data_IF_667871979540
#
_entry.id   IF_667871979540
#
_cell.length_a   1.000
_cell.length_b   1.000
_cell.length_c   1.000
_cell.angle_alpha   90.00
_cell.angle_beta   90.00
_cell.angle_gamma   90.00
#
_symmetry.space_group_name_H-M   'P 1'
#
loop_
_entity.id
_entity.type
_entity.pdbx_description
1 polymer ?
#
# COMPACT_ATOMS: atom_id res chain seq x y z
N UNK A 1 -15.16 -18.75 9.48
CA UNK A 1 -13.86 -18.66 9.41
C UNK A 1 -13.56 -18.62 11.27
N UNK A 2 -12.49 -19.57 11.20
CA UNK A 2 -12.03 -19.31 12.99
C UNK A 2 -11.43 -18.18 13.81
N UNK A 3 -11.56 -17.56 14.41
CA UNK A 3 -11.01 -16.23 15.25
C UNK A 3 -9.36 -16.69 14.84
N UNK A 4 -8.80 -18.04 15.06
CA UNK A 4 -7.17 -17.92 15.05
C UNK A 4 -6.96 -18.01 13.63
N UNK A 5 -7.38 -18.16 12.69
CA UNK A 5 -7.13 -18.42 11.06
C UNK A 5 -7.63 -16.78 10.82
N UNK A 6 -8.42 -16.30 11.24
CA UNK A 6 -8.43 -14.28 10.87
C UNK A 6 -7.26 -13.87 11.88
N UNK A 7 -6.87 -14.02 12.87
CA UNK A 7 -6.15 -13.01 13.26
C UNK A 7 -4.62 -13.53 12.98
N UNK A 8 -4.56 -14.91 12.32
CA UNK A 8 -3.27 -15.17 11.59
C UNK A 8 -2.77 -14.47 9.94
N UNK A 9 -4.48 -14.45 9.54
CA UNK A 9 -4.08 -13.99 8.17
C UNK A 9 -4.33 -12.52 8.27
N UNK A 10 -4.60 -11.79 9.39
CA UNK A 10 -4.76 -10.18 9.52
C UNK A 10 -3.22 -10.34 9.80
N UNK A 11 -2.05 -10.54 10.62
CA UNK A 11 -0.74 -10.37 10.94
C UNK A 11 0.20 -10.47 9.86
N UNK A 12 -0.16 -11.83 8.67
CA UNK A 12 0.25 -12.25 7.35
C UNK A 12 0.53 -10.77 6.66
N UNK A 13 -0.94 -10.13 6.93
CA UNK A 13 -1.25 -8.88 5.86
C UNK A 13 -0.63 -8.22 6.38
N UNK A 14 -0.42 -7.53 8.06
CA UNK A 14 0.84 -6.26 8.07
C UNK A 14 1.47 -6.28 8.15
N UNK A 15 2.26 -7.54 8.19
CA UNK A 15 3.76 -7.63 8.21
C UNK A 15 4.16 -7.15 6.82
N UNK A 16 3.38 -7.94 5.63
CA UNK A 16 3.59 -7.41 4.22
C UNK A 16 3.19 -5.98 3.59
N UNK A 17 2.91 -5.63 4.42
CA UNK A 17 1.69 -4.27 4.22
C UNK A 17 2.49 -2.69 5.24
N UNK A 18 3.50 -2.62 5.10
CA UNK A 18 4.83 -1.27 5.85
C UNK A 18 4.00 -0.33 5.53
N UNK A 19 3.72 -0.17 3.87
CA UNK A 19 3.46 1.30 3.48
C UNK A 19 1.84 1.24 2.81
N UNK A 20 1.40 2.05 2.47
CA UNK A 20 0.13 1.73 1.35
C UNK A 20 0.18 1.52 0.57
N UNK A 21 1.32 1.36 -0.61
CA UNK A 21 1.85 0.53 -1.60
C UNK A 21 1.86 -0.59 -1.65
N UNK A 22 2.69 -1.24 -0.50
CA UNK A 22 2.38 -2.74 -0.15
C UNK A 22 1.46 -2.91 0.07
N UNK A 23 0.37 -2.79 1.04
CA UNK A 23 -0.82 -3.01 1.48
C UNK A 23 -2.09 -2.95 0.32
N UNK A 24 -1.78 -2.09 -0.62
CA UNK A 24 -2.55 -2.26 -1.98
C UNK A 24 -1.80 -3.34 -2.74
N UNK A 25 -0.68 -3.88 -2.94
CA UNK A 25 -0.19 -4.80 -3.85
C UNK A 25 -0.65 -6.35 -3.46
N UNK A 26 -0.49 -6.11 -1.56
CA UNK A 26 -1.20 -7.29 -0.93
C UNK A 26 -2.50 -7.69 -1.59
N UNK A 27 -3.42 -6.27 -1.31
CA UNK A 27 -4.84 -6.65 -1.48
C UNK A 27 -5.06 -6.57 -3.47
N UNK A 28 -4.14 -6.23 -3.76
CA UNK A 28 -4.15 -7.07 -5.55
C UNK A 28 -4.05 -8.58 -5.80
N UNK A 29 -3.02 -8.96 -4.83
CA UNK A 29 -2.56 -10.34 -4.88
C UNK A 29 -3.99 -11.27 -4.57
N UNK A 30 -4.62 -10.75 -3.11
CA UNK A 30 -5.77 -11.65 -2.54
C UNK A 30 -6.90 -11.30 -3.69
N UNK A 31 -6.87 -10.39 -4.20
CA UNK A 31 -8.24 -9.81 -4.97
C UNK A 31 -8.06 -10.83 -6.63
N UNK A 32 -7.21 -10.92 -6.72
CA UNK A 32 -6.63 -11.60 -8.23
C UNK A 32 -6.65 -13.41 -7.96
N UNK A 33 -6.21 -13.76 -6.68
CA UNK A 33 -6.48 -14.95 -6.29
C UNK A 33 -8.16 -15.48 -5.94
N UNK A 34 -8.98 -14.44 -5.64
CA UNK A 34 -9.66 -14.68 -5.77
C UNK A 34 -10.90 -14.68 -6.85
N UNK A 35 -10.24 -14.96 -7.61
CA UNK A 35 -10.74 -14.25 -9.18
C UNK A 35 -11.49 -13.04 -9.92
N UNK A 36 -11.23 -12.29 -9.22
CA UNK A 36 -11.14 -10.72 -9.83
C UNK A 36 -10.84 -10.32 -10.73
N UNK A 37 -10.85 -9.50 -11.70
CA UNK A 37 -10.55 -9.06 -13.04
C UNK A 37 -9.66 -7.68 -12.82
N UNK A 38 -8.48 -7.37 -12.67
CA UNK A 38 -7.88 -5.85 -12.83
C UNK A 38 -8.18 -5.12 -14.01
N UNK A 39 -8.78 -3.67 -13.58
CA UNK A 39 -9.33 -3.26 -14.73
C UNK A 39 -7.85 -1.87 -14.90
N UNK A 40 -7.91 -1.65 -15.95
CA UNK A 40 -6.98 -0.01 -16.28
C UNK A 40 -7.91 1.06 -16.03
N UNK A 41 -7.24 2.45 -15.30
CA UNK A 41 -8.21 3.30 -15.06
C UNK A 41 -8.16 4.46 -16.70
N UNK A 42 -7.64 4.17 -17.16
CA UNK A 42 -7.09 4.96 -18.83
C UNK A 42 -7.93 3.91 -19.96
N UNK A 43 -8.23 2.83 -19.40
CA UNK A 43 -9.21 2.67 -20.68
C UNK A 43 -10.56 1.81 -20.44
N UNK A 44 -11.50 2.08 -21.48
CA UNK A 44 -12.99 1.94 -21.54
C UNK A 44 -13.19 0.35 -21.19
N UNK A 45 -14.22 0.27 -19.89
CA UNK A 45 -14.39 -0.84 -19.46
C UNK A 45 -15.67 -1.47 -19.84
N UNK A 46 -15.39 -2.72 -20.36
CA UNK A 46 -16.53 -3.88 -20.76
C UNK A 46 -16.51 -4.59 -19.97
N UNK A 47 -17.90 -4.42 -19.01
CA UNK A 47 -18.01 -5.00 -17.97
C UNK A 47 -19.17 -6.58 -17.69
N UNK A 48 -18.95 -7.48 -17.54
CA UNK A 48 -19.55 -8.55 -17.68
C UNK A 48 -20.48 -9.01 -16.45
N UNK A 49 -21.74 -9.27 -16.52
CA UNK A 49 -22.87 -9.52 -15.49
C UNK A 49 -22.00 -10.80 -14.65
N UNK A 50 -22.25 -10.55 -13.17
CA UNK A 50 -21.67 -11.90 -12.20
C UNK A 50 -20.15 -12.15 -12.51
N UNK A 51 -19.17 -10.86 -12.76
CA UNK A 51 -18.09 -10.62 -12.54
C UNK A 51 -17.38 -10.11 -11.37
N UNK A 52 -16.25 -9.89 -11.03
CA UNK A 52 -15.84 -9.24 -9.90
C UNK A 52 -14.55 -8.48 -10.68
N UNK A 53 -14.37 -7.34 -10.11
CA UNK A 53 -13.45 -6.28 -11.00
C UNK A 53 -12.79 -5.80 -9.53
N UNK A 54 -11.03 -4.90 -9.69
CA UNK A 54 -10.79 -4.38 -8.89
C UNK A 54 -10.15 -3.06 -9.74
N UNK A 55 -9.67 -2.04 -9.44
CA UNK A 55 -8.90 -0.75 -9.89
C UNK A 55 -8.14 -0.48 -9.03
N UNK A 56 -6.91 0.34 -9.67
CA UNK A 56 -6.14 0.87 -8.89
C UNK A 56 -5.74 2.59 -8.97
N UNK A 57 -5.90 3.38 -8.16
CA UNK A 57 -5.10 4.39 -8.55
C UNK A 57 -3.39 4.78 -7.87
N UNK A 58 -2.97 5.10 -8.62
CA UNK A 58 -1.47 5.73 -8.07
C UNK A 58 -0.56 4.22 -7.02
N UNK A 59 -1.56 3.01 -7.08
CA UNK A 59 -0.63 1.75 -6.70
C UNK A 59 -0.87 2.30 -5.15
N UNK A 60 -1.51 3.20 -4.40
CA UNK A 60 -1.69 3.58 -3.05
C UNK A 60 -3.30 3.59 -2.52
N UNK A 61 -4.48 3.55 -3.91
CA UNK A 61 -5.80 3.20 -3.51
C UNK A 61 -6.32 2.23 -4.20
N UNK A 62 -7.26 1.85 -3.63
CA UNK A 62 -7.93 0.52 -4.63
C UNK A 62 -9.34 0.47 -4.26
N UNK A 63 -10.22 0.48 -4.87
CA UNK A 63 -11.44 -0.26 -5.36
C UNK A 63 -11.36 -1.40 -5.94
N UNK A 64 -12.53 -2.65 -5.36
CA UNK A 64 -13.13 -3.75 -5.86
C UNK A 64 -14.54 -3.51 -5.89
N UNK A 65 -14.97 -4.22 -6.40
CA UNK A 65 -16.60 -4.19 -6.52
C UNK A 65 -16.90 -5.65 -7.22
N UNK A 66 -17.97 -6.00 -6.75
CA UNK A 66 -19.02 -7.27 -7.70
C UNK A 66 -19.70 -6.40 -8.43
N UNK A 67 -19.86 -7.15 -9.85
CA UNK A 67 -20.62 -6.44 -10.68
C UNK A 67 -21.77 -7.41 -10.57
N UNK A 68 -22.92 -7.26 -10.25
CA UNK A 68 -23.78 -8.07 -10.49
C UNK A 68 -25.64 -7.66 -10.35
N UNK A 69 -25.33 -6.09 -10.96
CA UNK A 69 -26.52 -5.84 -10.67
C UNK A 69 -26.94 -5.22 -12.31
N UNK A 70 -28.19 -5.53 -13.19
CA UNK A 70 -28.61 -5.01 -13.83
C UNK A 70 -29.20 -3.24 -14.23
N UNK A 71 -29.32 -2.92 -12.68
CA UNK A 71 -29.88 -1.72 -12.62
C UNK A 71 -29.61 -0.54 -11.38
N UNK A 72 -28.48 -0.14 -11.16
CA UNK A 72 -27.52 0.77 -10.15
C UNK A 72 -29.21 1.51 -9.55
N UNK A 73 -29.81 1.72 -10.26
CA UNK A 73 -30.81 2.76 -9.58
C UNK A 73 -32.03 2.21 -9.08
N UNK A 74 -32.24 0.65 -9.82
CA UNK A 74 -33.16 0.03 -9.26
C UNK A 74 -33.31 -0.58 -7.77
N UNK A 75 -31.74 -1.25 -7.50
CA UNK A 75 -31.13 -1.99 -6.53
C UNK A 75 -30.03 -1.45 -5.55
N UNK A 76 -29.74 -0.34 -6.14
CA UNK A 76 -28.67 0.95 -4.98
C UNK A 76 -27.69 -0.02 -5.21
N UNK A 77 -26.28 0.37 -4.31
CA UNK A 77 -24.99 0.50 -3.83
C UNK A 77 -24.64 -0.25 -1.75
N UNK A 78 -24.02 -0.94 -2.46
CA UNK A 78 -23.77 -1.64 -0.75
C UNK A 78 -22.12 -0.92 -0.80
N UNK A 79 -21.50 -0.29 0.14
CA UNK A 79 -20.70 0.30 0.06
C UNK A 79 -19.99 0.49 1.17
N UNK A 80 -18.51 -0.03 1.55
CA UNK A 80 -17.61 0.05 2.83
C UNK A 80 -16.38 0.38 2.08
N UNK A 81 -15.67 1.60 3.07
CA UNK A 81 -14.51 2.35 2.95
C UNK A 81 -13.73 2.28 3.67
N UNK A 82 -12.41 2.07 3.60
CA UNK A 82 -11.43 1.99 4.39
C UNK A 82 -10.30 3.02 3.88
N UNK A 83 -8.63 2.77 4.99
CA UNK A 83 -7.69 4.19 4.16
C UNK A 83 -6.63 2.83 4.19
N UNK A 84 -5.73 2.75 2.97
CA UNK A 84 -4.42 1.98 3.49
C UNK A 84 -3.51 2.51 3.84
N UNK A 85 -3.21 3.71 4.18
CA UNK A 85 -2.26 4.86 5.18
C UNK A 85 -2.12 4.57 6.69
N UNK A 86 -1.70 5.15 7.43
CA UNK A 86 -1.70 4.85 8.46
C UNK A 86 -0.06 5.94 8.59
N UNK A 87 0.03 6.98 9.92
CA UNK A 87 0.76 8.17 10.74
C UNK A 87 2.07 6.98 10.75
N UNK A 88 2.83 7.81 9.74
CA UNK A 88 4.36 7.64 9.82
C UNK A 88 5.55 8.81 9.28
N UNK A 89 6.86 8.61 9.46
CA UNK A 89 7.85 9.12 9.27
C UNK A 89 8.19 8.76 7.77
N UNK A 90 8.40 9.69 6.74
CA UNK A 90 8.54 9.16 5.37
C UNK A 90 9.87 10.43 5.22
N UNK A 91 11.00 10.03 4.30
CA UNK A 91 12.04 10.26 3.52
C UNK A 91 12.16 11.41 2.71
N UNK A 92 11.98 12.31 3.05
CA UNK A 92 12.75 13.94 3.01
C UNK A 92 13.43 13.65 0.88
N UNK A 93 12.99 14.30 0.25
CA UNK A 93 13.89 14.22 -0.93
C UNK A 93 15.54 14.43 -1.18
N UNK A 94 15.51 15.24 0.04
CA UNK A 94 17.22 15.43 0.27
C UNK A 94 17.08 15.34 1.30
N UNK A 95 17.22 13.84 1.87
CA UNK A 95 17.38 13.61 3.66
C UNK A 95 18.92 13.32 4.43
N UNK A 96 20.07 13.11 3.46
CA UNK A 96 21.43 13.25 3.80
C UNK A 96 21.80 14.02 4.77
N UNK A 97 21.70 13.92 6.10
CA UNK A 97 22.80 15.09 6.89
C UNK A 97 23.80 14.16 7.55
N UNK A 98 25.13 15.42 7.48
CA UNK A 98 26.17 14.36 8.02
C UNK A 98 26.50 15.06 9.25
N UNK A 99 26.62 14.40 10.79
CA UNK A 99 26.58 15.63 12.12
C UNK A 99 27.40 14.32 13.16
N UNK A 100 28.09 15.15 14.13
CA UNK A 100 28.57 14.29 14.89
C UNK A 100 29.04 13.06 14.48
N UNK A 101 29.67 12.77 12.98
CA UNK A 101 30.06 11.36 12.55
C UNK A 101 29.03 10.71 12.30
N UNK A 102 27.83 11.07 12.57
CA UNK A 102 26.40 10.11 12.04
C UNK A 102 25.71 10.53 10.94
N UNK A 103 25.55 9.94 9.76
CA UNK A 103 24.80 9.97 8.40
C UNK A 103 23.54 9.49 9.46
N UNK A 104 22.96 10.56 9.19
CA UNK A 104 21.30 11.26 9.53
C UNK A 104 20.16 10.99 8.39
N UNK A 105 19.08 10.45 8.32
CA UNK A 105 18.07 10.90 7.07
C UNK A 105 17.08 11.85 8.20
N UNK A 106 16.84 12.84 7.06
CA UNK A 106 16.03 13.71 7.35
C UNK A 106 15.05 12.90 6.77
N UNK A 107 13.35 13.10 7.88
CA UNK A 107 12.10 12.70 7.87
C UNK A 107 11.35 13.77 7.77
N UNK A 108 10.31 13.93 7.32
CA UNK A 108 8.99 14.59 7.27
C UNK A 108 7.75 13.20 8.17
N UNK A 109 7.32 14.53 8.72
CA UNK A 109 5.49 13.51 9.89
C UNK A 109 4.73 13.34 9.05
N UNK A 110 3.95 12.27 8.51
CA UNK A 110 3.00 11.95 7.72
C UNK A 110 1.74 11.61 9.04
N UNK A 111 0.85 12.75 8.52
CA UNK A 111 -0.39 12.18 9.67
C UNK A 111 -0.48 12.66 11.50
N UNK A 112 -1.65 12.21 11.96
CA UNK A 112 -1.12 12.24 14.00
C UNK A 112 -0.38 11.50 14.12
N UNK A 113 1.04 11.18 14.27
CA UNK A 113 2.46 10.60 14.21
C UNK A 113 2.30 11.05 16.19
N UNK A 114 2.25 9.85 16.86
CA UNK A 114 2.47 9.96 17.99
C UNK A 114 4.09 9.38 18.29
N UNK A 115 5.10 10.38 18.91
CA UNK A 115 6.29 10.23 18.90
C UNK A 115 7.43 9.46 19.16
N UNK A 116 6.62 9.12 20.83
CA UNK A 116 7.14 8.56 21.66
C UNK A 116 7.59 7.10 21.24
N UNK A 117 6.54 6.47 21.40
CA UNK A 117 6.60 4.92 20.32
C UNK A 117 7.67 4.71 18.69
N UNK A 118 8.26 5.57 18.88
CA UNK A 118 9.49 5.84 17.40
C UNK A 118 10.69 5.87 17.92
N UNK A 119 11.19 6.58 19.27
CA UNK A 119 12.39 6.46 19.67
C UNK A 119 12.52 4.76 20.63
N UNK A 120 13.86 4.64 20.49
CA UNK A 120 14.53 3.72 20.42
C UNK A 120 13.77 2.19 19.81
N UNK A 121 13.59 2.28 18.47
CA UNK A 121 12.86 1.13 17.40
C UNK A 121 13.94 1.08 16.44
N UNK A 122 14.34 -0.84 16.69
CA UNK A 122 14.75 -0.84 15.07
C UNK A 122 13.68 -0.68 13.98
N UNK A 123 14.23 0.67 13.65
CA UNK A 123 13.49 0.84 12.46
C UNK A 123 13.90 0.63 11.07
N UNK A 124 13.07 0.02 9.84
CA UNK A 124 13.59 -0.47 8.58
C UNK A 124 13.32 0.92 7.75
N UNK A 125 13.22 0.53 6.13
CA UNK A 125 12.46 1.92 4.87
C UNK A 125 11.64 0.70 3.98
N UNK A 126 10.70 1.01 3.82
CA UNK A 126 9.95 0.36 2.59
C UNK A 126 9.42 1.70 1.85
N UNK A 127 8.94 1.32 0.82
CA UNK A 127 8.39 2.52 -0.01
C UNK A 127 8.18 2.12 -1.78
N UNK A 128 7.79 3.32 -2.52
CA UNK A 128 7.90 2.88 -3.91
C UNK A 128 9.39 3.60 -4.73
N UNK A 129 9.72 3.27 -5.48
CA UNK A 129 11.10 4.09 -6.10
C UNK A 129 10.57 4.07 -7.71
N UNK A 130 10.49 5.28 -8.08
CA UNK A 130 10.75 5.64 -9.55
C UNK A 130 12.46 5.55 -10.50
N UNK A 131 12.30 4.89 -11.32
CA UNK A 131 13.75 4.62 -11.79
C UNK A 131 13.48 4.63 -13.11
N UNK A 132 14.79 5.48 -14.07
CA UNK A 132 14.48 5.25 -15.60
C UNK A 132 15.24 3.84 -15.51
N UNK A 133 14.53 2.72 -16.22
CA UNK A 133 15.25 1.34 -16.71
C UNK A 133 16.28 1.79 -17.67
N UNK A 134 17.13 0.61 -17.60
CA UNK A 134 18.21 0.38 -18.95
C UNK A 134 18.18 0.49 -20.43
N UNK A 135 16.74 0.77 -20.33
CA UNK A 135 15.72 0.92 -21.69
C UNK A 135 15.68 2.36 -21.67
N UNK A 136 15.34 2.99 -20.79
CA UNK A 136 15.48 4.35 -21.15
C UNK A 136 13.74 4.87 -20.39
N UNK A 137 13.73 3.83 -20.25
CA UNK A 137 11.66 3.69 -19.88
C UNK A 137 11.73 4.02 -18.46
N UNK A 138 10.60 5.14 -17.82
CA UNK A 138 10.23 5.11 -16.70
C UNK A 138 9.37 3.83 -16.04
N UNK A 139 10.18 3.53 -14.82
CA UNK A 139 9.22 2.05 -14.33
C UNK A 139 9.13 2.61 -12.73
N UNK A 140 8.61 1.34 -11.77
CA UNK A 140 8.83 2.02 -10.40
C UNK A 140 8.54 0.32 -10.01
N UNK A 141 9.82 0.33 -8.73
CA UNK A 141 9.41 -0.87 -8.12
C UNK A 141 8.97 -0.64 -6.63
N UNK A 142 8.14 -1.91 -5.98
CA UNK A 142 8.19 -1.45 -4.51
C UNK A 142 9.36 -1.94 -4.00
N UNK A 143 9.93 -1.06 -2.66
CA UNK A 143 10.91 -1.73 -1.85
C UNK A 143 10.64 -1.92 -0.75
N UNK A 144 11.41 -2.80 0.10
CA UNK A 144 11.52 -3.36 1.50
C UNK A 144 12.91 -3.80 1.83
N UNK A 145 13.09 -2.96 3.04
CA UNK A 145 14.66 -3.16 3.08
C UNK A 145 14.80 -5.00 4.53
N UNK A 146 13.68 -4.87 5.20
CA UNK A 146 13.05 -5.45 6.22
C UNK A 146 14.40 -5.98 7.33
N UNK A 147 15.54 -5.26 7.36
CA UNK A 147 16.92 -5.30 8.15
C UNK A 147 16.54 -4.10 8.41
N UNK A 148 16.80 -3.76 10.15
CA UNK A 148 16.92 -2.87 10.40
C UNK A 148 17.73 -2.19 10.29
N UNK A 149 17.71 -0.65 9.64
CA UNK A 149 18.72 0.03 8.82
C UNK A 149 18.42 1.71 9.78
N UNK A 150 17.91 2.04 10.44
CA UNK A 150 17.67 2.87 10.93
C UNK A 150 17.11 3.22 12.67
N UNK A 151 17.63 4.12 13.73
CA UNK A 151 16.86 4.32 14.75
C UNK A 151 17.08 5.85 15.06
N UNK A 152 15.74 6.02 15.94
CA UNK A 152 16.05 7.40 16.31
C UNK A 152 16.00 7.00 17.96
N UNK A 153 16.78 7.48 18.37
CA UNK A 153 17.81 7.39 19.87
C UNK A 153 17.31 8.53 20.59
#
# INVERSE_FOLDING_TARGET
MSQKRFNTELLDFLERSPTAFHAVAALKSMLLDSGFIALSEGEQWDLADGRNYFVTRNDSALIAFRHNSQSLLGEGLRLTGAHTDSPSLKVKPNPEICRQGYVQLGVEVYGGVLFAPWFDRDLSMAGRVNYKSRRGELRSALIDFSDPIAVIP
#
